data_IF_942687492918
#
_entry.id   IF_942687492918
#
_cell.length_a   1.000
_cell.length_b   1.000
_cell.length_c   1.000
_cell.angle_alpha   90.00
_cell.angle_beta   90.00
_cell.angle_gamma   90.00
#
_symmetry.space_group_name_H-M   'P 1'
#
loop_
_entity.id
_entity.type
_entity.pdbx_description
1 polymer ?
#
# COMPACT_ATOMS: atom_id res chain seq x y z
N UNK A 1 9.27 -20.91 -19.83
CA UNK A 1 8.92 -19.41 -19.33
C UNK A 1 7.48 -19.19 -19.26
N UNK A 2 6.17 -19.24 -19.23
CA UNK A 2 4.98 -18.91 -18.70
C UNK A 2 4.31 -19.68 -17.40
N UNK A 3 4.65 -20.90 -17.14
CA UNK A 3 5.09 -20.94 -15.41
C UNK A 3 5.86 -20.64 -14.60
N UNK A 4 6.94 -19.59 -14.82
CA UNK A 4 7.43 -18.89 -13.81
C UNK A 4 6.91 -17.50 -13.61
N UNK A 5 6.39 -16.71 -14.64
CA UNK A 5 5.15 -15.56 -14.68
C UNK A 5 3.82 -15.97 -13.77
N UNK A 6 3.39 -17.53 -13.97
CA UNK A 6 2.38 -17.62 -13.29
C UNK A 6 2.63 -17.72 -12.13
N UNK A 7 3.75 -18.47 -11.57
CA UNK A 7 4.01 -18.56 -9.95
C UNK A 7 4.38 -17.67 -9.34
N UNK A 8 4.91 -16.44 -10.10
CA UNK A 8 5.39 -14.94 -9.42
C UNK A 8 4.15 -14.46 -9.30
N UNK A 9 3.25 -14.20 -10.51
CA UNK A 9 2.06 -13.59 -9.64
C UNK A 9 0.83 -14.17 -8.95
N UNK A 10 0.94 -15.40 -8.88
CA UNK A 10 0.26 -16.53 -7.77
C UNK A 10 0.64 -15.62 -6.55
N UNK A 11 2.11 -15.91 -5.92
CA UNK A 11 2.86 -15.77 -4.82
C UNK A 11 2.51 -14.46 -4.53
N UNK A 12 2.49 -13.13 -5.18
CA UNK A 12 2.47 -11.37 -5.19
C UNK A 12 1.13 -11.56 -4.90
N UNK A 13 0.21 -12.47 -5.23
CA UNK A 13 -1.48 -12.05 -5.11
C UNK A 13 -1.63 -12.42 -4.00
N UNK A 14 -1.09 -13.87 -3.56
CA UNK A 14 -1.51 -14.41 -2.28
C UNK A 14 -0.70 -13.36 -1.02
N UNK A 15 0.43 -12.91 -1.30
CA UNK A 15 0.65 -11.72 -0.38
C UNK A 15 0.26 -10.63 -0.33
N UNK A 16 -0.71 -9.70 -1.39
CA UNK A 16 -0.92 -8.86 -1.33
C UNK A 16 -2.55 -9.29 -0.60
N UNK A 17 -3.23 -10.31 -0.91
CA UNK A 17 -4.24 -10.44 -0.38
C UNK A 17 -3.93 -10.75 1.18
N UNK A 18 -2.67 -11.49 2.01
CA UNK A 18 -2.63 -11.29 3.20
C UNK A 18 -2.19 -10.06 3.75
N UNK A 19 -1.71 -9.28 3.36
CA UNK A 19 -1.58 -7.86 3.50
C UNK A 19 -2.50 -7.32 4.17
N UNK A 20 -3.32 -6.98 3.04
CA UNK A 20 -4.59 -6.18 2.93
C UNK A 20 -5.62 -6.90 3.85
N UNK A 21 -5.91 -7.62 4.15
CA UNK A 21 -6.51 -8.72 5.52
C UNK A 21 -5.86 -8.33 6.51
N UNK A 22 -4.86 -8.38 7.06
CA UNK A 22 -4.40 -7.91 8.64
C UNK A 22 -4.37 -6.41 8.81
N UNK A 23 -4.18 -5.55 7.74
CA UNK A 23 -4.12 -4.39 7.60
C UNK A 23 -5.45 -3.58 8.00
N UNK A 24 -6.73 -4.72 7.38
CA UNK A 24 -8.08 -3.70 7.75
C UNK A 24 -8.27 -4.50 8.94
N UNK A 25 -8.04 -5.39 9.18
CA UNK A 25 -8.32 -5.93 10.70
C UNK A 25 -7.44 -5.16 12.01
N UNK A 26 -6.52 -4.78 11.60
CA UNK A 26 -5.57 -3.46 12.37
C UNK A 26 -6.60 -2.69 12.52
N UNK A 27 -7.27 -2.05 11.08
CA UNK A 27 -7.86 -0.80 11.43
C UNK A 27 -9.28 -1.10 12.01
N UNK A 28 -9.90 -2.71 11.83
CA UNK A 28 -11.19 -2.80 12.91
C UNK A 28 -10.69 -2.52 14.45
N UNK A 29 -9.91 -3.29 14.53
CA UNK A 29 -9.35 -2.95 16.36
C UNK A 29 -8.53 -1.59 16.93
N UNK A 30 -8.15 -0.69 16.07
CA UNK A 30 -8.27 0.42 16.29
C UNK A 30 -9.98 1.24 15.86
N UNK A 31 -10.86 0.52 15.95
CA UNK A 31 -12.11 1.24 15.64
C UNK A 31 -12.45 2.09 14.79
N UNK A 32 -11.83 1.79 13.50
CA UNK A 32 -12.05 3.06 12.27
C UNK A 32 -12.72 1.92 11.37
N UNK A 33 -12.83 0.34 11.27
CA UNK A 33 -13.76 0.21 10.67
C UNK A 33 -14.30 -1.03 11.51
N UNK A 34 -15.59 -1.37 10.69
CA UNK A 34 -16.85 -2.00 11.39
C UNK A 34 -16.37 -2.93 12.11
N UNK A 35 -17.09 -3.29 13.66
CA UNK A 35 -16.39 -4.13 14.49
C UNK A 35 -16.80 -5.65 13.92
N UNK A 36 -17.24 -5.73 12.97
CA UNK A 36 -17.37 -7.37 12.39
C UNK A 36 -15.91 -7.92 11.85
N UNK A 37 -14.95 -6.58 11.48
CA UNK A 37 -14.12 -7.65 11.11
C UNK A 37 -13.28 -7.39 12.02
N UNK A 38 -13.36 -6.96 12.85
CA UNK A 38 -12.37 -7.98 14.69
C UNK A 38 -12.28 -9.40 14.51
N UNK A 39 -13.33 -10.31 13.84
CA UNK A 39 -13.55 -11.44 14.23
C UNK A 39 -12.39 -12.46 13.41
N UNK A 40 -11.94 -13.39 14.57
CA UNK A 40 -10.50 -14.33 14.05
C UNK A 40 -11.22 -15.49 14.33
N UNK A 41 -11.19 -16.23 13.60
CA UNK A 41 -11.21 -17.67 14.23
C UNK A 41 -9.98 -18.80 14.39
N UNK A 42 -10.75 -20.01 14.87
CA UNK A 42 -9.67 -20.51 15.66
C UNK A 42 -7.90 -20.55 15.00
N UNK A 43 -8.09 -20.61 13.67
CA UNK A 43 -6.25 -20.64 13.11
C UNK A 43 -6.17 -19.34 13.28
N UNK A 44 -6.62 -18.44 14.02
CA UNK A 44 -5.93 -16.77 14.03
C UNK A 44 -5.91 -15.98 12.39
N UNK A 45 -7.17 -16.30 11.74
CA UNK A 45 -6.79 -15.37 10.49
C UNK A 45 -8.21 -15.04 10.27
N UNK A 46 -8.10 -13.99 10.22
CA UNK A 46 -9.43 -12.57 10.05
C UNK A 46 -10.45 -13.23 9.39
N UNK A 47 -11.20 -14.18 9.02
CA UNK A 47 -11.98 -14.41 7.78
C UNK A 47 -13.00 -13.38 7.20
N UNK A 48 -14.02 -12.25 7.87
CA UNK A 48 -14.56 -11.32 7.47
C UNK A 48 -13.62 -10.28 6.59
N UNK A 49 -12.50 -9.97 7.09
CA UNK A 49 -11.21 -9.29 6.24
C UNK A 49 -11.00 -9.53 5.03
N UNK A 50 -10.28 -11.22 5.08
CA UNK A 50 -10.15 -12.14 3.97
C UNK A 50 -11.36 -11.68 2.96
N UNK A 51 -12.67 -12.56 3.47
CA UNK A 51 -13.75 -12.35 2.34
C UNK A 51 -14.12 -11.31 1.39
N UNK A 52 -13.98 -10.03 2.50
CA UNK A 52 -14.56 -8.81 1.83
C UNK A 52 -13.01 -8.40 0.74
N UNK A 53 -11.82 -8.57 0.77
CA UNK A 53 -10.81 -8.31 0.64
C UNK A 53 -10.68 -9.17 -1.04
N UNK A 54 -11.01 -10.23 -0.99
CA UNK A 54 -10.69 -11.37 -1.86
C UNK A 54 -12.14 -11.01 -2.62
N UNK A 55 -13.26 -10.85 -2.47
CA UNK A 55 -14.27 -10.45 -3.15
C UNK A 55 -14.11 -8.74 -4.15
N UNK A 56 -13.82 -8.03 -3.48
CA UNK A 56 -13.42 -6.81 -3.98
C UNK A 56 -12.70 -7.13 -5.06
N UNK A 57 -11.30 -7.87 -4.61
CA UNK A 57 -10.53 -7.90 -5.69
C UNK A 57 -11.27 -8.51 -7.19
N UNK A 58 -12.08 -9.57 -6.77
CA UNK A 58 -12.76 -10.66 -8.07
C UNK A 58 -13.53 -9.44 -8.48
N UNK A 59 -14.16 -8.62 -7.90
CA UNK A 59 -14.90 -7.30 -8.49
C UNK A 59 -14.06 -6.53 -9.56
N UNK A 60 -12.88 -5.80 -8.80
CA UNK A 60 -12.24 -5.46 -9.59
C UNK A 60 -11.56 -5.93 -10.81
N UNK A 61 -11.39 -7.11 -11.01
CA UNK A 61 -10.56 -7.99 -11.82
C UNK A 61 -11.56 -8.05 -12.98
N UNK A 62 -12.66 -8.19 -12.11
CA UNK A 62 -13.49 -8.72 -13.64
C UNK A 62 -14.48 -7.42 -13.89
N UNK A 63 -14.20 -6.02 -13.58
CA UNK A 63 -14.40 -4.48 -14.23
C UNK A 63 -13.08 -4.66 -15.03
N UNK A 64 -11.87 -5.29 -15.13
CA UNK A 64 -10.79 -5.18 -15.88
C UNK A 64 -10.93 -5.64 -17.72
N UNK A 65 -11.44 -6.27 -17.34
CA UNK A 65 -12.25 -6.93 -18.83
C UNK A 65 -13.41 -6.31 -19.73
N UNK A 66 -14.00 -5.30 -18.98
CA UNK A 66 -14.79 -3.95 -19.48
C UNK A 66 -14.51 -3.00 -20.14
N UNK A 67 -14.45 -2.12 -20.95
CA UNK A 67 -13.73 -1.22 -21.46
C UNK A 67 -12.49 -1.04 -22.43
N UNK A 68 -12.04 -2.11 -23.57
CA UNK A 68 -10.60 -1.95 -24.09
C UNK A 68 -9.59 -1.51 -23.59
N UNK A 69 -8.90 -2.07 -21.91
CA UNK A 69 -8.02 -2.42 -21.59
C UNK A 69 -8.07 -0.72 -20.68
N UNK A 70 -8.84 0.29 -20.75
CA UNK A 70 -8.95 1.56 -19.96
C UNK A 70 -8.93 1.10 -18.59
N UNK A 71 -9.82 0.49 -18.19
CA UNK A 71 -9.93 0.11 -16.66
C UNK A 71 -9.23 -0.25 -15.67
N UNK A 72 -8.13 -1.54 -16.70
CA UNK A 72 -6.83 -2.03 -16.57
C UNK A 72 -6.20 -0.60 -15.95
N UNK A 73 -5.90 0.21 -17.37
CA UNK A 73 -4.80 1.16 -16.99
C UNK A 73 -4.71 2.10 -15.79
N UNK A 74 -5.93 2.46 -15.07
CA UNK A 74 -6.71 3.31 -14.65
C UNK A 74 -6.41 2.31 -12.95
N UNK A 75 -6.24 1.26 -12.98
CA UNK A 75 -6.27 0.44 -11.48
C UNK A 75 -4.81 0.35 -11.82
N UNK A 76 -4.03 -0.11 -12.66
CA UNK A 76 -2.60 0.12 -12.54
C UNK A 76 -1.76 1.67 -12.13
N UNK A 77 -2.39 2.31 -12.79
CA UNK A 77 -2.11 3.64 -12.68
C UNK A 77 -2.36 4.10 -10.66
N UNK A 78 -3.75 4.02 -10.33
CA UNK A 78 -4.19 3.87 -9.01
C UNK A 78 -3.25 3.17 -7.59
N UNK A 79 -2.97 1.78 -8.20
CA UNK A 79 -1.93 1.54 -7.57
C UNK A 79 -0.59 1.46 -7.53
N UNK A 80 0.02 2.38 -8.48
CA UNK A 80 1.49 2.64 -8.31
C UNK A 80 1.44 4.22 -7.77
N UNK A 81 0.61 5.02 -7.76
CA UNK A 81 0.72 6.39 -6.74
C UNK A 81 -0.04 5.85 -5.43
N UNK A 82 -0.47 4.80 -5.33
CA UNK A 82 -0.92 4.47 -3.88
C UNK A 82 0.37 3.55 -3.04
N UNK A 83 0.82 3.10 -4.09
CA UNK A 83 2.43 2.53 -3.53
C UNK A 83 3.54 3.82 -3.36
N UNK A 84 3.60 5.18 -4.23
CA UNK A 84 3.99 6.07 -3.84
C UNK A 84 3.64 6.49 -2.20
N UNK A 85 2.58 6.87 -2.14
CA UNK A 85 1.79 7.43 -1.04
C UNK A 85 2.25 6.58 0.57
N UNK A 86 2.15 5.18 0.52
CA UNK A 86 2.62 4.16 1.15
C UNK A 86 3.75 4.16 1.84
N UNK A 87 5.22 4.15 0.41
CA UNK A 87 6.34 4.54 1.12
C UNK A 87 6.69 5.62 1.60
N UNK A 88 5.98 6.94 0.80
CA UNK A 88 5.85 8.35 1.62
C UNK A 88 6.17 8.10 3.03
N UNK A 89 4.45 7.56 3.60
CA UNK A 89 4.53 7.62 4.43
C UNK A 89 5.00 6.53 5.74
N UNK A 90 5.70 5.41 5.55
CA UNK A 90 6.61 4.75 6.01
C UNK A 90 8.16 5.29 6.42
N UNK A 91 8.48 6.33 5.42
CA UNK A 91 9.49 6.76 5.33
C UNK A 91 9.35 8.06 6.59
N UNK A 92 8.56 8.78 6.63
CA UNK A 92 8.13 9.97 7.60
C UNK A 92 7.94 9.28 8.76
N UNK A 93 7.03 8.10 9.22
CA UNK A 93 6.96 7.34 10.12
C UNK A 93 8.43 7.16 10.79
N UNK A 94 9.29 6.49 10.04
CA UNK A 94 10.69 6.32 10.57
C UNK A 94 11.39 7.34 10.87
N UNK A 95 11.35 8.41 10.39
CA UNK A 95 11.84 9.46 10.47
C UNK A 95 11.22 10.54 12.43
N UNK A 96 9.84 10.61 12.28
CA UNK A 96 9.08 10.46 13.74
C UNK A 96 9.61 9.73 14.62
N UNK A 97 9.38 8.54 14.81
CA UNK A 97 9.45 7.46 15.26
C UNK A 97 10.96 7.33 15.92
N UNK A 98 11.87 8.01 15.18
CA UNK A 98 13.74 8.38 16.40
C UNK A 98 13.02 9.62 16.42
N UNK A 99 12.91 10.50 16.28
CA UNK A 99 12.22 11.61 17.11
C UNK A 99 11.72 11.70 18.55
N UNK A 100 10.26 10.98 18.33
CA UNK A 100 9.46 10.67 19.31
C UNK A 100 10.37 9.40 20.61
N UNK A 101 11.23 8.73 19.83
CA UNK A 101 11.61 7.72 20.64
C UNK A 101 12.72 7.90 21.55
N UNK A 102 13.73 9.41 21.24
CA UNK A 102 14.65 10.36 21.70
C UNK A 102 14.13 11.25 22.56
N UNK A 103 12.86 11.88 22.48
CA UNK A 103 12.10 12.71 23.04
C UNK A 103 11.61 11.71 24.57
N UNK A 104 11.01 10.56 24.64
CA UNK A 104 10.79 9.99 25.59
C UNK A 104 12.05 8.99 26.13
N UNK A 105 13.13 9.25 26.00
CA UNK A 105 14.15 9.59 27.21
C UNK A 105 14.78 8.16 26.88
N UNK A 106 14.56 7.14 25.24
CA UNK A 106 15.28 6.14 25.30
C UNK A 106 16.72 7.05 24.88
N UNK A 107 17.73 5.53 24.99
CA UNK A 107 18.89 5.75 24.24
C UNK A 107 19.11 5.32 23.00
N UNK A 108 19.30 5.97 21.96
CA UNK A 108 19.78 5.02 20.50
C UNK A 108 20.19 3.59 20.20
N UNK A 109 21.23 3.55 21.95
CA UNK A 109 21.77 2.18 21.31
C UNK A 109 20.69 0.69 22.08
N UNK A 110 19.62 1.33 22.61
CA UNK A 110 18.58 0.20 23.03
C UNK A 110 17.72 -0.10 22.01
N UNK A 111 18.32 0.40 21.15
CA UNK A 111 17.91 0.16 19.44
C UNK A 111 17.86 -1.69 19.21
N UNK A 112 17.31 -2.53 19.47
CA UNK A 112 18.00 -4.08 18.34
C UNK A 112 18.12 -3.75 17.23
N UNK A 113 17.39 -3.01 16.70
CA UNK A 113 18.14 -2.56 14.84
C UNK A 113 18.24 -0.76 14.48
N UNK A 114 19.55 -0.73 14.84
CA UNK A 114 20.15 0.66 13.61
C UNK A 114 20.00 1.02 12.79
N UNK A 115 19.37 1.67 11.91
CA UNK A 115 19.08 1.73 10.75
C UNK A 115 20.66 2.18 10.25
N UNK A 116 21.70 1.81 9.33
CA UNK A 116 22.83 2.13 9.04
C UNK A 116 23.07 3.42 8.19
N UNK A 117 22.06 4.07 7.61
CA UNK A 117 21.75 5.12 6.68
C UNK A 117 21.05 6.29 7.52
N UNK A 118 20.68 5.87 8.55
CA UNK A 118 19.49 7.31 9.50
C UNK A 118 20.97 8.56 9.53
N UNK A 119 20.61 9.70 9.62
CA UNK A 119 19.25 10.33 8.87
C UNK A 119 18.95 10.33 7.43
N UNK A 120 20.12 9.92 6.78
CA UNK A 120 20.41 10.36 5.11
C UNK A 120 19.11 9.55 4.47
N UNK A 121 18.92 8.10 4.87
CA UNK A 121 18.49 7.20 4.19
C UNK A 121 16.62 7.87 4.06
N UNK A 122 15.94 7.90 5.04
CA UNK A 122 14.33 8.44 4.97
C UNK A 122 14.32 9.74 4.12
N UNK A 123 15.47 10.75 4.27
CA UNK A 123 15.40 11.83 4.03
C UNK A 123 15.54 11.91 2.51
N UNK A 124 16.72 11.52 1.76
CA UNK A 124 16.51 10.98 0.06
C UNK A 124 15.65 10.11 -0.10
N UNK A 125 14.86 9.02 0.65
CA UNK A 125 13.68 8.55 0.24
C UNK A 125 12.50 9.06 -0.15
N UNK A 126 12.40 10.54 0.90
CA UNK A 126 11.14 11.10 1.18
C UNK A 126 10.96 12.01 -0.22
N UNK A 127 12.06 12.51 -0.16
CA UNK A 127 12.85 13.42 -1.93
C UNK A 127 12.30 12.63 -3.18
N UNK A 128 13.33 11.56 -3.50
CA UNK A 128 12.66 10.94 -4.33
C UNK A 128 11.37 10.48 -4.59
N UNK A 129 10.33 10.23 -3.45
CA UNK A 129 9.26 9.73 -3.62
C UNK A 129 8.50 10.96 -3.89
N UNK A 130 8.51 11.71 -3.24
CA UNK A 130 8.05 13.48 -3.77
C UNK A 130 8.19 14.13 -5.01
N UNK A 131 9.73 13.65 -6.08
CA UNK A 131 9.95 13.86 -7.52
C UNK A 131 9.27 12.71 -7.67
N UNK A 132 8.63 11.69 -7.80
CA UNK A 132 8.30 10.50 -8.05
C UNK A 132 6.63 10.79 -8.70
N UNK A 133 6.12 11.29 -7.34
CA UNK A 133 4.76 11.80 -7.38
C UNK A 133 4.34 13.07 -7.93
N UNK A 134 5.00 13.84 -8.28
CA UNK A 134 5.21 15.28 -8.72
C UNK A 134 5.33 14.90 -10.35
N UNK A 135 6.12 13.74 -10.93
CA UNK A 135 6.56 13.54 -11.92
C UNK A 135 5.16 12.38 -12.62
N UNK A 136 4.30 11.74 -11.74
CA UNK A 136 3.59 11.01 -11.80
C UNK A 136 2.12 12.13 -12.24
N UNK A 137 2.08 13.26 -11.13
CA UNK A 137 1.33 14.34 -11.48
C UNK A 137 1.49 15.35 -13.09
N UNK A 138 2.51 15.53 -13.66
CA UNK A 138 2.73 16.04 -14.78
C UNK A 138 2.51 14.80 -15.93
N UNK A 139 3.18 13.98 -15.75
CA UNK A 139 2.59 12.85 -16.70
C UNK A 139 0.90 13.13 -16.90
N UNK A 140 0.38 12.98 -15.89
CA UNK A 140 -1.42 12.89 -16.10
C UNK A 140 -1.82 14.15 -16.69
N UNK A 141 -0.90 15.44 -16.12
CA UNK A 141 -1.71 16.55 -16.78
C UNK A 141 -1.50 16.83 -18.45
N UNK A 142 -0.13 15.95 -18.52
CA UNK A 142 0.25 16.65 -20.40
C UNK A 142 -0.15 15.33 -21.41
N UNK A 143 -0.44 14.21 -20.62
CA UNK A 143 -1.48 12.94 -21.38
C UNK A 143 -2.68 12.76 -21.76
N UNK A 144 -3.55 13.75 -20.77
CA UNK A 144 -5.10 13.92 -21.32
C UNK A 144 -5.29 14.84 -20.44
N UNK A 145 -5.11 15.73 -21.48
CA UNK A 145 -5.84 17.56 -20.84
C UNK A 145 -7.53 17.50 -20.05
N UNK A 146 -7.94 17.48 -19.06
CA UNK A 146 -9.00 17.55 -18.41
C UNK A 146 -9.96 17.34 -19.11
N UNK A 147 -10.57 16.31 -19.28
CA UNK A 147 -12.10 16.68 -20.37
C UNK A 147 -12.90 15.73 -19.69
N UNK A 148 -14.27 16.04 -18.96
CA UNK A 148 -15.25 16.45 -17.96
C UNK A 148 -16.18 15.22 -19.27
N UNK A 149 -16.34 14.64 -20.04
CA UNK A 149 -16.61 14.00 -20.90
C UNK A 149 -16.32 12.29 -21.03
N UNK A 150 -15.53 11.72 -20.21
CA UNK A 150 -15.34 10.62 -19.84
C UNK A 150 -15.69 10.08 -18.77
N UNK A 151 -16.57 10.66 -18.07
CA UNK A 151 -17.27 10.03 -16.68
C UNK A 151 -18.92 9.13 -17.46
#
# INVERSE_FOLDING_TARGET
MNAVILTTILSAGNSSLYICTRILYALANEGKAPKQFTYVNRHGIPIWCLVFTAFLSTILFGLSFIGNKIIYRWLVNITGVMGFIAWFGISLAHWRFRRAFILQVYSLNDLVYKALFFPIGPIIASLLICIFVLGQGYSASTTHPFNFSNF
#
